data_IF_323471709066
#
_entry.id   IF_323471709066
#
_cell.length_a   1.000
_cell.length_b   1.000
_cell.length_c   1.000
_cell.angle_alpha   90.00
_cell.angle_beta   90.00
_cell.angle_gamma   90.00
#
_symmetry.space_group_name_H-M   'P 1'
#
loop_
_entity.id
_entity.type
_entity.pdbx_description
1 polymer ?
#
# COMPACT_ATOMS: atom_id res chain seq x y z
N UNK A 1 -7.80 1.52 -2.07
CA UNK A 1 -7.73 2.89 -1.16
C UNK A 1 -6.00 2.57 -1.87
N UNK A 2 -5.51 3.22 -1.36
CA UNK A 2 -4.21 4.13 -2.09
C UNK A 2 -3.71 4.80 -0.99
N UNK A 3 -2.12 4.42 -0.60
CA UNK A 3 -1.27 5.03 0.46
C UNK A 3 -0.01 5.77 -0.17
N UNK A 4 0.25 6.85 -0.24
CA UNK A 4 1.20 7.24 -0.55
C UNK A 4 2.40 7.97 0.53
N UNK A 5 3.62 7.57 0.34
CA UNK A 5 4.82 8.38 1.35
C UNK A 5 6.29 8.65 0.36
N UNK A 6 6.59 9.25 0.99
CA UNK A 6 7.90 9.68 0.43
C UNK A 6 8.88 9.38 1.18
N UNK A 7 9.94 8.87 -0.32
CA UNK A 7 11.06 7.92 0.62
C UNK A 7 11.71 6.72 -0.15
N UNK A 8 12.54 6.25 -0.31
CA UNK A 8 13.13 5.82 -0.99
C UNK A 8 12.36 4.24 -0.46
N UNK A 9 12.66 3.02 -1.44
CA UNK A 9 12.15 1.92 -1.24
C UNK A 9 12.36 1.37 0.29
N UNK A 10 10.78 1.35 0.79
CA UNK A 10 11.38 1.06 2.52
C UNK A 10 10.63 0.00 2.77
N UNK A 11 11.08 -1.11 2.74
CA UNK A 11 10.52 -2.90 2.67
C UNK A 11 9.46 -2.82 4.35
N UNK A 12 10.09 -2.29 4.84
CA UNK A 12 9.32 -2.35 6.63
C UNK A 12 8.35 -1.24 6.88
N UNK A 13 8.58 -0.61 6.37
CA UNK A 13 7.67 0.35 5.91
C UNK A 13 6.07 -0.04 5.61
N UNK A 14 6.21 -0.88 3.82
CA UNK A 14 5.73 -1.00 3.40
C UNK A 14 4.76 -2.52 3.99
N UNK A 15 5.59 -3.09 4.89
CA UNK A 15 5.14 -4.61 5.67
C UNK A 15 3.93 -3.71 6.76
N UNK A 16 4.85 -3.27 7.51
CA UNK A 16 3.92 -2.29 8.35
C UNK A 16 2.44 -1.82 8.20
N UNK A 17 2.49 -1.27 6.42
CA UNK A 17 1.61 -0.67 6.53
C UNK A 17 0.70 -1.99 5.88
N UNK A 18 0.77 -2.88 4.82
CA UNK A 18 0.09 -4.12 5.01
C UNK A 18 -0.99 -5.14 6.24
N UNK A 19 -0.14 -4.99 6.91
CA UNK A 19 -0.31 -5.52 7.97
C UNK A 19 -1.25 -5.00 9.20
N UNK A 20 -1.17 -3.60 8.90
CA UNK A 20 -2.19 -2.82 9.71
C UNK A 20 -3.55 -3.01 9.28
N UNK A 21 -3.78 -2.05 7.26
CA UNK A 21 -4.33 -2.19 6.54
C UNK A 21 -5.44 -3.73 6.14
N UNK A 22 -4.39 -4.95 6.71
CA UNK A 22 -4.99 -6.18 6.37
C UNK A 22 -6.46 -6.46 7.87
N UNK A 23 -5.63 -5.89 8.98
CA UNK A 23 -6.70 -6.07 9.95
C UNK A 23 -8.18 -5.77 9.55
N UNK A 24 -8.10 -4.05 9.03
CA UNK A 24 -9.30 -3.63 8.40
C UNK A 24 -9.97 -4.60 6.94
N UNK A 25 -9.56 -5.54 6.22
CA UNK A 25 -10.09 -6.30 5.54
C UNK A 25 -9.59 -5.96 4.14
N UNK A 26 -8.51 -4.99 4.06
CA UNK A 26 -7.78 -4.77 2.86
C UNK A 26 -6.85 -5.56 2.02
N UNK A 27 -6.67 -6.09 1.02
CA UNK A 27 -6.09 -6.35 0.86
C UNK A 27 -4.31 -5.74 -0.48
N UNK A 28 -3.20 -5.77 -0.13
CA UNK A 28 -2.46 -5.15 -1.39
C UNK A 28 -2.64 -5.60 -2.67
N UNK A 29 -2.88 -5.05 -3.34
CA UNK A 29 -3.31 -5.16 -4.77
C UNK A 29 -1.96 -5.07 -5.96
N UNK A 30 -1.50 -3.72 -5.75
CA UNK A 30 -0.23 -3.10 -6.59
C UNK A 30 0.88 -1.82 -5.81
N UNK A 31 1.62 -1.78 -5.90
CA UNK A 31 3.03 -1.27 -5.91
C UNK A 31 3.55 -0.84 -6.61
N UNK A 32 4.28 0.80 -6.81
CA UNK A 32 4.74 1.50 -7.50
C UNK A 32 6.18 2.30 -6.66
N UNK A 33 6.78 3.03 -7.52
CA UNK A 33 7.72 4.02 -7.32
C UNK A 33 8.14 4.84 -8.18
N UNK A 34 8.14 6.38 -7.86
CA UNK A 34 8.16 7.36 -8.73
C UNK A 34 9.95 8.18 -8.62
N UNK A 35 10.80 7.50 -8.92
CA UNK A 35 12.10 7.95 -9.13
C UNK A 35 12.36 9.28 -8.78
N UNK A 36 12.09 10.15 -9.76
CA UNK A 36 12.48 11.58 -9.50
C UNK A 36 11.78 12.47 -8.05
N UNK A 37 10.72 11.50 -8.19
CA UNK A 37 10.21 12.22 -6.13
C UNK A 37 10.79 11.78 -5.18
N UNK A 38 10.88 10.27 -5.42
CA UNK A 38 11.04 9.43 -4.38
C UNK A 38 10.12 9.12 -3.99
N UNK A 39 8.56 8.99 -4.37
CA UNK A 39 7.21 8.79 -3.59
C UNK A 39 7.05 7.31 -4.17
N UNK A 40 6.31 6.65 -2.97
CA UNK A 40 6.08 5.25 -3.06
C UNK A 40 4.44 5.27 -3.33
N UNK A 41 4.21 4.34 -4.11
CA UNK A 41 2.66 4.31 -4.16
C UNK A 41 1.62 3.15 -3.94
N UNK A 42 1.52 2.73 -2.77
CA UNK A 42 0.87 1.15 -2.15
C UNK A 42 -0.74 1.40 -2.58
N UNK A 43 -1.21 0.31 -3.89
CA UNK A 43 -2.53 0.02 -3.85
C UNK A 43 -3.58 -1.33 -2.98
N UNK A 44 -4.40 -0.88 -2.62
CA UNK A 44 -5.14 -1.63 -1.78
C UNK A 44 -6.36 -2.27 -2.11
N UNK A 45 -6.84 -3.25 -2.16
CA UNK A 45 -8.38 -3.16 -2.47
C UNK A 45 -8.98 -3.84 -1.13
N UNK A 46 -10.47 -3.96 -1.19
CA UNK A 46 -11.21 -4.07 0.01
C UNK A 46 -11.94 -5.38 -1.13
N UNK A 47 -11.89 -6.51 -0.74
CA UNK A 47 -12.40 -7.57 -1.33
C UNK A 47 -13.80 -7.07 -1.43
N UNK A 48 -14.56 -6.97 -2.47
CA UNK A 48 -15.92 -6.89 -2.52
C UNK A 48 -16.53 -8.18 -1.53
N UNK A 49 -16.93 -7.85 0.05
CA UNK A 49 -18.39 -8.50 0.44
C UNK A 49 -19.44 -8.30 -0.40
N UNK A 50 -19.07 -9.94 -1.59
CA UNK A 50 -20.67 -9.10 -3.10
C UNK A 50 -22.21 -9.18 -1.82
N UNK A 51 -22.74 -8.03 -2.36
CA UNK A 51 -24.16 -8.05 -2.26
C UNK A 51 -24.68 -8.47 -3.67
#
# INVERSE_FOLDING_TARGET
>A
MKVFYSGGLNEELDKAIVDCLKEFGYKRWASGMEIESQVRDLVFDKGKTGG
#
